data_IF_295210554515
#
_entry.id   IF_295210554515
#
_cell.length_a   1.000
_cell.length_b   1.000
_cell.length_c   1.000
_cell.angle_alpha   90.00
_cell.angle_beta   90.00
_cell.angle_gamma   90.00
#
_symmetry.space_group_name_H-M   'P 1'
#
loop_
_entity.id
_entity.type
_entity.pdbx_description
1 polymer ?
2 non-polymer ?
3 non-polymer ?
4 non-polymer ?
5 water ?
#
# COMPACT_ATOMS: atom_id res chain seq x y z
N UNK A 20 -5.23 -18.29 2.48
CA UNK A 20 -4.08 -17.53 3.05
C UNK A 20 -2.74 -18.24 2.81
N UNK A 21 -2.10 -17.86 1.72
CA UNK A 21 -0.84 -18.42 1.31
C UNK A 21 0.31 -17.50 1.77
N UNK A 22 1.15 -17.98 2.69
CA UNK A 22 2.28 -17.20 3.20
C UNK A 22 2.57 -17.62 4.62
N UNK A 23 3.40 -16.88 5.36
CA UNK A 23 4.08 -15.66 4.93
C UNK A 23 5.27 -15.86 4.02
N UNK A 24 5.44 -14.91 3.10
CA UNK A 24 6.56 -14.87 2.17
C UNK A 24 7.49 -13.74 2.65
N UNK A 25 8.79 -13.92 2.48
CA UNK A 25 9.73 -12.89 2.89
C UNK A 25 9.79 -11.76 1.84
N UNK A 26 10.31 -10.60 2.23
CA UNK A 26 10.43 -9.46 1.31
C UNK A 26 11.10 -9.85 0.01
N UNK A 27 10.55 -9.40 -1.12
CA UNK A 27 11.09 -9.71 -2.43
C UNK A 27 10.36 -8.87 -3.46
N UNK A 28 10.87 -8.87 -4.68
CA UNK A 28 10.24 -8.24 -5.82
C UNK A 28 9.74 -9.36 -6.73
N UNK A 29 8.47 -9.33 -7.12
CA UNK A 29 7.96 -10.35 -8.04
C UNK A 29 6.77 -9.77 -8.79
N UNK A 30 6.20 -10.55 -9.71
CA UNK A 30 5.09 -10.11 -10.54
C UNK A 30 3.84 -10.85 -10.06
N UNK A 31 3.08 -10.26 -9.13
CA UNK A 31 1.90 -11.00 -8.67
C UNK A 31 0.80 -11.19 -9.71
N UNK A 32 0.07 -12.31 -9.61
CA UNK A 32 -1.01 -12.52 -10.57
C UNK A 32 -2.09 -11.46 -10.35
N UNK A 33 -2.78 -11.14 -11.41
CA UNK A 33 -3.91 -10.24 -11.28
C UNK A 33 -4.99 -10.94 -10.45
N UNK A 34 -5.84 -10.12 -9.82
CA UNK A 34 -6.98 -10.60 -9.01
C UNK A 34 -6.58 -11.40 -7.79
N UNK A 35 -5.44 -11.03 -7.20
CA UNK A 35 -4.99 -11.54 -5.94
C UNK A 35 -4.58 -10.36 -5.10
N UNK A 36 -4.98 -10.40 -3.83
CA UNK A 36 -4.53 -9.41 -2.86
C UNK A 36 -3.22 -9.85 -2.22
N UNK A 37 -2.28 -8.92 -2.17
CA UNK A 37 -1.00 -9.10 -1.54
C UNK A 37 -1.22 -8.43 -0.16
N UNK A 38 -1.39 -9.24 0.89
CA UNK A 38 -1.63 -8.78 2.26
C UNK A 38 -0.27 -8.60 2.93
N UNK A 39 0.04 -7.36 3.30
CA UNK A 39 1.33 -6.97 3.85
C UNK A 39 1.25 -6.80 5.35
N UNK A 40 2.25 -7.32 6.06
CA UNK A 40 2.29 -7.29 7.50
C UNK A 40 3.56 -6.60 8.00
N UNK A 41 3.67 -5.28 7.82
CA UNK A 41 4.86 -4.53 8.27
C UNK A 41 4.97 -4.48 9.78
N UNK A 42 6.20 -4.34 10.24
CA UNK A 42 6.40 -4.25 11.69
C UNK A 42 6.87 -2.85 12.07
N UNK A 43 7.45 -2.13 11.12
CA UNK A 43 8.01 -0.83 11.40
C UNK A 43 7.43 0.21 10.50
N UNK A 44 7.44 1.44 10.98
CA UNK A 44 7.01 2.54 10.13
C UNK A 44 7.99 2.62 8.93
N UNK A 45 7.50 3.13 7.81
CA UNK A 45 8.34 3.29 6.64
C UNK A 45 7.68 2.72 5.40
N UNK A 46 8.46 2.53 4.34
CA UNK A 46 7.92 2.04 3.07
C UNK A 46 7.52 0.58 3.23
N UNK A 47 6.30 0.27 2.82
CA UNK A 47 5.71 -1.06 2.95
C UNK A 47 5.80 -1.88 1.66
N UNK A 48 5.46 -1.25 0.55
CA UNK A 48 5.43 -1.89 -0.75
C UNK A 48 5.54 -0.81 -1.81
N UNK A 49 6.11 -1.15 -2.95
CA UNK A 49 6.17 -0.20 -4.05
C UNK A 49 6.09 -0.96 -5.37
N UNK A 50 5.46 -0.35 -6.37
CA UNK A 50 5.36 -0.96 -7.69
C UNK A 50 5.17 0.11 -8.76
N UNK A 51 5.64 -0.17 -9.96
CA UNK A 51 5.51 0.75 -11.07
C UNK A 51 5.40 0.01 -12.40
N UNK A 52 4.78 0.64 -13.39
CA UNK A 52 4.78 0.10 -14.75
C UNK A 52 5.86 0.81 -15.60
N UNK A 53 6.67 1.69 -14.99
CA UNK A 53 7.76 2.44 -15.63
C UNK A 53 7.29 3.45 -16.66
N UNK A 54 5.98 3.68 -16.75
CA UNK A 54 5.46 4.63 -17.74
C UNK A 54 4.51 5.68 -17.16
N UNK A 55 3.33 5.28 -16.71
CA UNK A 55 2.38 6.24 -16.16
C UNK A 55 1.92 5.97 -14.74
N UNK A 56 2.61 5.10 -14.01
CA UNK A 56 2.19 4.87 -12.63
C UNK A 56 3.31 4.38 -11.76
N UNK A 57 3.51 5.08 -10.64
CA UNK A 57 4.41 4.66 -9.59
C UNK A 57 3.56 4.75 -8.34
N UNK A 58 3.58 3.70 -7.51
CA UNK A 58 2.86 3.73 -6.24
C UNK A 58 3.75 3.14 -5.17
N UNK A 59 3.89 3.84 -4.06
CA UNK A 59 4.60 3.33 -2.89
C UNK A 59 3.73 3.60 -1.68
N UNK A 60 3.51 2.59 -0.85
CA UNK A 60 2.72 2.78 0.36
C UNK A 60 3.64 2.97 1.54
N UNK A 61 3.45 4.06 2.28
CA UNK A 61 4.24 4.32 3.46
C UNK A 61 3.35 4.17 4.71
N UNK A 62 3.91 3.60 5.76
CA UNK A 62 3.21 3.41 7.03
C UNK A 62 3.74 4.48 7.96
N UNK A 63 2.82 5.32 8.44
CA UNK A 63 3.15 6.40 9.36
C UNK A 63 2.60 6.04 10.73
N UNK A 64 3.42 6.29 11.73
CA UNK A 64 3.04 6.03 13.11
C UNK A 64 1.88 6.88 13.60
N UNK A 65 1.20 6.44 14.66
CA UNK A 65 0.12 7.26 15.20
C UNK A 65 0.69 8.63 15.63
N UNK A 66 -0.19 9.62 15.52
CA UNK A 66 0.03 10.95 16.09
C UNK A 66 1.25 11.73 15.65
N UNK A 67 1.21 12.16 14.39
CA UNK A 67 2.30 12.90 13.83
C UNK A 67 1.83 14.22 13.24
N UNK A 68 2.31 15.32 13.78
CA UNK A 68 2.02 16.64 13.22
C UNK A 68 2.87 16.81 11.94
N UNK A 69 2.31 17.50 10.95
CA UNK A 69 2.97 17.76 9.68
C UNK A 69 4.48 17.90 9.79
N UNK A 70 5.22 17.07 9.06
CA UNK A 70 6.69 17.16 9.07
C UNK A 70 7.20 16.48 7.81
N UNK A 71 8.36 16.93 7.37
CA UNK A 71 8.95 16.36 6.17
C UNK A 71 9.91 15.26 6.55
N UNK A 72 9.77 14.13 5.86
CA UNK A 72 10.60 12.97 6.09
C UNK A 72 11.26 12.53 4.79
N UNK A 73 12.35 11.79 4.93
CA UNK A 73 13.08 11.25 3.79
C UNK A 73 12.73 9.77 3.66
N UNK A 74 12.37 9.33 2.47
CA UNK A 74 12.06 7.92 2.23
C UNK A 74 12.80 7.47 0.98
N UNK A 75 13.21 6.21 0.93
CA UNK A 75 13.84 5.74 -0.28
C UNK A 75 12.71 5.14 -1.11
N UNK A 76 12.38 5.78 -2.23
CA UNK A 76 11.29 5.30 -3.09
C UNK A 76 11.90 4.95 -4.43
N UNK A 77 11.71 3.70 -4.83
CA UNK A 77 12.28 3.21 -6.08
C UNK A 77 13.79 3.50 -6.14
N UNK A 78 14.45 3.23 -5.02
CA UNK A 78 15.90 3.38 -4.91
C UNK A 78 16.49 4.76 -4.70
N UNK A 79 15.66 5.80 -4.71
CA UNK A 79 16.17 7.17 -4.56
C UNK A 79 15.51 7.88 -3.38
N UNK A 80 16.28 8.71 -2.69
CA UNK A 80 15.79 9.46 -1.54
C UNK A 80 14.83 10.54 -1.99
N UNK A 81 13.66 10.59 -1.33
CA UNK A 81 12.63 11.57 -1.64
C UNK A 81 12.16 12.24 -0.34
N UNK A 82 11.87 13.53 -0.41
CA UNK A 82 11.36 14.26 0.76
C UNK A 82 9.85 14.30 0.58
N UNK A 83 9.11 13.86 1.60
CA UNK A 83 7.64 13.81 1.57
C UNK A 83 7.12 14.43 2.87
N UNK A 84 6.15 15.32 2.78
CA UNK A 84 5.58 15.93 3.99
C UNK A 84 4.40 15.07 4.40
N UNK A 85 4.50 14.52 5.60
CA UNK A 85 3.45 13.64 6.07
C UNK A 85 2.88 14.07 7.41
N UNK A 86 1.75 13.49 7.73
CA UNK A 86 1.09 13.72 9.01
C UNK A 86 0.19 12.54 9.32
N UNK A 87 -0.19 12.40 10.58
CA UNK A 87 -1.20 11.42 10.96
C UNK A 87 -1.97 12.05 12.12
N UNK A 88 -3.21 12.45 11.81
CA UNK A 88 -4.07 13.11 12.77
C UNK A 88 -4.54 12.20 13.87
N UNK A 89 -4.52 10.88 13.66
CA UNK A 89 -5.02 9.96 14.67
C UNK A 89 -4.12 9.86 15.88
N UNK A 90 -4.71 9.90 17.07
CA UNK A 90 -3.89 9.76 18.25
C UNK A 90 -3.43 8.33 18.47
N UNK A 91 -4.21 7.36 18.02
CA UNK A 91 -3.89 5.96 18.30
C UNK A 91 -3.76 4.99 17.10
N UNK A 92 -4.26 5.36 15.92
CA UNK A 92 -4.17 4.46 14.76
C UNK A 92 -3.05 4.80 13.82
N UNK A 93 -2.52 3.78 13.18
CA UNK A 93 -1.50 3.93 12.13
C UNK A 93 -2.17 4.54 10.91
N UNK A 94 -1.34 5.08 10.02
CA UNK A 94 -1.86 5.61 8.78
C UNK A 94 -1.02 5.08 7.61
N UNK A 95 -1.67 4.31 6.73
CA UNK A 95 -1.02 3.87 5.50
C UNK A 95 -1.37 4.89 4.43
N UNK A 96 -0.37 5.41 3.75
CA UNK A 96 -0.58 6.41 2.69
C UNK A 96 -0.02 5.93 1.36
N UNK A 97 -0.80 6.04 0.29
CA UNK A 97 -0.27 5.71 -1.03
C UNK A 97 0.35 7.00 -1.61
N UNK A 98 1.63 6.94 -1.94
CA UNK A 98 2.35 8.08 -2.51
C UNK A 98 2.51 7.67 -3.98
N UNK A 99 1.96 8.47 -4.88
CA UNK A 99 1.97 8.13 -6.29
C UNK A 99 2.45 9.22 -7.21
N UNK A 100 3.01 8.82 -8.35
CA UNK A 100 3.36 9.80 -9.40
C UNK A 100 2.87 9.16 -10.70
N UNK A 101 2.60 9.98 -11.70
CA UNK A 101 2.05 9.51 -12.94
C UNK A 101 2.96 9.71 -14.13
N UNK A 102 4.15 10.23 -13.87
CA UNK A 102 5.22 10.31 -14.90
C UNK A 102 6.53 10.09 -14.13
N UNK A 103 7.59 9.67 -14.82
CA UNK A 103 8.84 9.38 -14.15
C UNK A 103 9.42 10.55 -13.36
N UNK A 104 9.29 11.77 -13.87
CA UNK A 104 9.85 12.89 -13.11
C UNK A 104 8.80 13.73 -12.42
N UNK A 105 7.59 13.21 -12.30
CA UNK A 105 6.56 13.97 -11.63
C UNK A 105 6.71 13.97 -10.12
N UNK A 106 5.96 14.83 -9.47
CA UNK A 106 5.98 14.92 -8.01
C UNK A 106 5.07 13.84 -7.44
N UNK A 107 5.41 13.40 -6.24
CA UNK A 107 4.60 12.42 -5.52
C UNK A 107 3.41 13.11 -4.83
N UNK A 108 2.23 12.53 -4.98
CA UNK A 108 1.01 13.04 -4.36
C UNK A 108 0.42 11.93 -3.48
N UNK A 109 -0.32 12.32 -2.44
CA UNK A 109 -0.85 11.37 -1.48
C UNK A 109 -2.30 11.17 -1.60
N UNK A 110 -2.68 9.90 -1.54
CA UNK A 110 -4.06 9.50 -1.63
C UNK A 110 -4.27 8.42 -0.55
N UNK A 111 -5.50 8.08 -0.30
CA UNK A 111 -5.90 7.20 0.74
C UNK A 111 -6.49 8.08 1.75
N UNK A 112 -6.24 7.93 3.00
CA UNK A 112 -5.38 6.93 3.65
C UNK A 112 -6.18 5.75 4.22
N UNK A 113 -5.44 4.84 4.83
CA UNK A 113 -6.10 3.79 5.60
C UNK A 113 -5.62 4.04 7.04
N UNK A 114 -6.54 4.38 7.93
CA UNK A 114 -6.25 4.47 9.39
C UNK A 114 -6.47 3.06 9.92
N UNK A 115 -5.46 2.54 10.61
CA UNK A 115 -5.48 1.13 11.00
C UNK A 115 -4.99 0.82 12.40
N UNK A 116 -5.71 -0.08 13.05
CA UNK A 116 -5.24 -0.60 14.32
C UNK A 116 -4.42 -1.91 14.10
N UNK A 117 -4.89 -2.86 13.27
CA UNK A 117 -4.11 -4.09 13.07
C UNK A 117 -2.78 -4.03 12.37
N UNK A 118 -2.50 -2.91 11.69
CA UNK A 118 -1.23 -2.74 11.00
C UNK A 118 -1.10 -3.60 9.73
N UNK A 119 -2.23 -3.97 9.12
CA UNK A 119 -2.19 -4.76 7.88
C UNK A 119 -2.70 -3.92 6.70
N UNK A 120 -2.11 -4.16 5.53
CA UNK A 120 -2.51 -3.45 4.32
C UNK A 120 -2.58 -4.46 3.20
N UNK A 121 -3.21 -4.10 2.09
CA UNK A 121 -3.17 -5.01 0.95
C UNK A 121 -3.29 -4.22 -0.34
N UNK A 122 -2.72 -4.79 -1.40
CA UNK A 122 -2.72 -4.19 -2.73
C UNK A 122 -3.05 -5.28 -3.76
N UNK A 123 -3.73 -4.90 -4.84
CA UNK A 123 -4.09 -5.89 -5.88
C UNK A 123 -4.13 -5.28 -7.25
N UNK A 124 -3.71 -6.04 -8.26
CA UNK A 124 -3.81 -5.62 -9.67
C UNK A 124 -5.16 -6.15 -10.19
N UNK A 125 -6.07 -5.28 -10.62
CA UNK A 125 -7.38 -5.74 -11.09
C UNK A 125 -7.98 -4.76 -12.09
N UNK A 126 -8.47 -5.28 -13.21
CA UNK A 126 -9.19 -4.47 -14.21
C UNK A 126 -8.59 -3.13 -14.58
N UNK A 127 -7.33 -3.15 -14.97
CA UNK A 127 -6.68 -1.94 -15.43
C UNK A 127 -6.26 -0.98 -14.34
N UNK A 128 -6.24 -1.47 -13.10
CA UNK A 128 -5.95 -0.59 -11.95
C UNK A 128 -5.18 -1.33 -10.88
N UNK A 129 -4.64 -0.54 -9.95
CA UNK A 129 -4.06 -1.09 -8.73
C UNK A 129 -5.06 -0.63 -7.64
N UNK A 130 -5.58 -1.59 -6.88
CA UNK A 130 -6.46 -1.34 -5.74
C UNK A 130 -5.71 -1.43 -4.44
N UNK A 131 -6.09 -0.58 -3.50
CA UNK A 131 -5.56 -0.68 -2.14
C UNK A 131 -6.70 -0.44 -1.15
N UNK A 132 -6.48 -0.84 0.10
CA UNK A 132 -7.51 -0.64 1.13
C UNK A 132 -7.52 0.83 1.58
N UNK A 133 -8.64 1.24 2.17
CA UNK A 133 -8.82 2.63 2.53
C UNK A 133 -9.84 2.78 3.66
N UNK A 134 -9.83 3.97 4.26
CA UNK A 134 -10.79 4.29 5.31
C UNK A 134 -10.25 4.11 6.69
N UNK A 135 -11.07 3.57 7.58
CA UNK A 135 -10.68 3.42 8.99
C UNK A 135 -11.09 2.04 9.51
N UNK A 136 -10.14 1.26 10.01
CA UNK A 136 -10.52 -0.03 10.58
C UNK A 136 -11.42 0.31 11.79
N UNK A 137 -12.39 -0.55 12.12
CA UNK A 137 -12.75 -1.83 11.53
C UNK A 137 -13.84 -1.78 10.45
N UNK A 138 -13.90 -0.69 9.69
CA UNK A 138 -14.90 -0.57 8.62
C UNK A 138 -14.27 -0.13 7.31
N UNK A 139 -13.26 -0.85 6.87
CA UNK A 139 -12.55 -0.43 5.65
C UNK A 139 -13.30 -0.66 4.36
N UNK A 140 -12.82 0.04 3.33
CA UNK A 140 -13.31 -0.07 1.96
C UNK A 140 -12.04 -0.16 1.09
N UNK A 141 -12.20 -0.06 -0.24
CA UNK A 141 -11.03 -0.09 -1.13
C UNK A 141 -11.16 1.09 -2.09
N UNK A 142 -10.03 1.45 -2.70
CA UNK A 142 -9.91 2.54 -3.68
C UNK A 142 -8.97 2.05 -4.78
N UNK A 143 -8.89 2.77 -5.90
CA UNK A 143 -8.06 2.31 -7.01
C UNK A 143 -7.37 3.43 -7.75
N UNK A 144 -6.39 3.00 -8.54
CA UNK A 144 -5.55 3.90 -9.35
C UNK A 144 -5.41 3.31 -10.73
N UNK A 145 -5.90 3.99 -11.76
CA UNK A 145 -5.80 3.45 -13.13
C UNK A 145 -4.32 3.33 -13.48
N UNK A 146 -3.96 2.24 -14.13
CA UNK A 146 -2.55 1.90 -14.38
C UNK A 146 -2.42 1.19 -15.71
N UNK A 147 -1.67 1.75 -16.66
CA UNK A 147 -1.52 1.09 -17.94
C UNK A 147 -0.65 -0.16 -17.77
N UNK A 148 -0.91 -1.21 -18.56
CA UNK A 148 -0.17 -2.48 -18.46
C UNK A 148 -0.22 -2.98 -17.02
N UNK A 149 -1.41 -2.84 -16.42
CA UNK A 149 -1.57 -3.17 -15.01
C UNK A 149 -1.15 -4.58 -14.62
N UNK A 150 -1.35 -5.52 -15.55
CA UNK A 150 -1.07 -6.92 -15.29
C UNK A 150 0.38 -7.30 -15.14
N UNK A 151 1.28 -6.47 -15.67
CA UNK A 151 2.69 -6.84 -15.55
C UNK A 151 3.48 -6.05 -14.51
N UNK A 152 2.79 -5.29 -13.66
CA UNK A 152 3.46 -4.50 -12.65
C UNK A 152 4.10 -5.38 -11.60
N UNK A 153 5.39 -5.20 -11.37
CA UNK A 153 6.07 -5.97 -10.33
C UNK A 153 5.91 -5.17 -9.04
N UNK A 154 5.73 -5.89 -7.94
CA UNK A 154 5.61 -5.28 -6.62
C UNK A 154 6.80 -5.68 -5.80
N UNK A 155 7.37 -4.73 -5.08
CA UNK A 155 8.46 -5.00 -4.17
C UNK A 155 7.88 -4.90 -2.76
N UNK A 156 7.83 -6.01 -2.02
CA UNK A 156 7.39 -5.99 -0.62
C UNK A 156 8.58 -5.73 0.28
N UNK A 157 8.47 -4.83 1.25
CA UNK A 157 9.56 -4.56 2.19
C UNK A 157 9.27 -5.20 3.54
N UNK A 158 8.29 -6.09 3.56
CA UNK A 158 7.92 -6.78 4.80
C UNK A 158 7.33 -8.11 4.39
N UNK A 159 7.00 -8.95 5.37
CA UNK A 159 6.39 -10.25 5.08
C UNK A 159 4.99 -10.03 4.48
N UNK A 160 4.56 -10.94 3.63
CA UNK A 160 3.25 -10.81 3.02
C UNK A 160 2.60 -12.14 2.73
N UNK A 161 1.30 -12.10 2.44
CA UNK A 161 0.50 -13.27 2.13
C UNK A 161 -0.20 -12.98 0.82
N UNK A 162 -0.74 -14.02 0.20
CA UNK A 162 -1.45 -13.89 -1.07
C UNK A 162 -2.84 -14.51 -0.90
N UNK A 163 -3.88 -13.75 -1.26
CA UNK A 163 -5.29 -14.16 -1.11
C UNK A 163 -6.03 -13.89 -2.42
N UNK A 164 -6.73 -14.89 -2.97
CA UNK A 164 -7.45 -14.61 -4.22
C UNK A 164 -8.58 -13.59 -4.02
N UNK A 165 -8.90 -12.84 -5.07
CA UNK A 165 -9.99 -11.87 -5.00
C UNK A 165 -11.33 -12.54 -4.63
N UNK A 166 -11.51 -13.79 -5.01
CA UNK A 166 -12.73 -14.52 -4.68
C UNK A 166 -12.94 -14.55 -3.17
N UNK A 167 -11.84 -14.52 -2.43
CA UNK A 167 -11.85 -14.53 -0.96
C UNK A 167 -11.57 -13.14 -0.37
N UNK A 168 -11.95 -12.11 -1.11
CA UNK A 168 -11.75 -10.75 -0.61
C UNK A 168 -12.39 -10.54 0.77
N UNK A 169 -13.50 -11.22 1.09
CA UNK A 169 -14.09 -11.00 2.41
C UNK A 169 -13.14 -11.42 3.52
N UNK A 170 -12.31 -12.41 3.26
CA UNK A 170 -11.36 -12.86 4.24
C UNK A 170 -10.24 -11.81 4.38
N UNK A 171 -9.75 -11.29 3.24
CA UNK A 171 -8.73 -10.25 3.29
C UNK A 171 -9.28 -9.04 4.07
N UNK A 172 -10.52 -8.65 3.77
CA UNK A 172 -11.10 -7.50 4.46
C UNK A 172 -11.19 -7.73 5.96
N UNK A 173 -11.53 -8.94 6.38
CA UNK A 173 -11.57 -9.22 7.81
C UNK A 173 -10.18 -9.10 8.43
N UNK A 174 -9.14 -9.57 7.74
CA UNK A 174 -7.80 -9.39 8.30
C UNK A 174 -7.42 -7.92 8.38
N UNK A 175 -7.74 -7.13 7.35
CA UNK A 175 -7.40 -5.70 7.40
C UNK A 175 -8.15 -5.03 8.58
N UNK A 176 -9.43 -5.41 8.78
CA UNK A 176 -10.21 -4.81 9.85
C UNK A 176 -9.84 -5.29 11.23
N UNK A 177 -9.44 -6.55 11.38
CA UNK A 177 -9.31 -7.13 12.74
C UNK A 177 -8.01 -7.87 13.03
N UNK A 178 -7.11 -7.99 12.06
CA UNK A 178 -5.85 -8.69 12.28
C UNK A 178 -5.92 -10.16 11.89
N UNK A 179 -4.76 -10.82 11.83
CA UNK A 179 -4.72 -12.23 11.46
C UNK A 179 -5.27 -13.14 12.57
X LIG B 1 -8.13 8.82 17.42
X LIG B 1 -7.28 7.98 18.29
X LIG B 1 -7.55 10.17 17.24
X LIG B 1 -9.46 8.97 18.04
X LIG B 1 -8.26 8.14 16.10
X LIG C 1 -8.42 6.66 -11.56
X LIG C 1 -9.07 7.92 -10.96
X LIG C 1 -10.31 7.59 -10.09
X LIG C 1 -9.91 6.98 -8.76
X LIG C 1 -8.88 7.88 -8.04
X LIG C 1 -7.68 8.05 -8.99
X LIG C 1 -6.53 8.89 -8.42
X LIG C 1 -5.41 9.02 -9.44
X LIG C 1 -4.13 9.46 -8.71
X LIG C 1 -8.20 7.89 -5.70
X LIG C 1 -7.70 7.06 -4.52
X LIG C 1 -8.53 9.10 -13.02
X LIG C 1 -8.46 7.22 -6.82
X LIG C 1 -9.15 5.87 -12.19
X LIG C 1 -7.16 6.48 -11.43
X LIG C 1 -9.51 8.72 -12.02
X LIG C 1 -11.10 6.82 -7.97
X LIG C 1 -8.10 8.66 -10.22
X LIG C 1 -6.98 10.21 -8.09
X LIG C 1 -5.18 7.75 -10.05
X LIG C 1 -3.02 9.44 -9.63
X LIG C 1 -8.29 9.11 -5.62
X LIG D 1 -12.88 -4.64 -7.29
X LIG D 1 -14.23 -5.02 -7.27
X LIG D 1 -12.23 -4.90 -5.93
X LIG D 1 -12.29 -6.32 -5.67
X LIG D 1 -13.02 -4.11 -4.88
X LIG D 1 -12.40 -4.17 -3.60
#
# INVERSE_FOLDING_TARGET
>A
GSPEFPGRENLYFQGREPVLDGPYQPTTFNPPVDYWMLLAPTAAGVVVEGTNNTDRWLATILVEPNVTSETRSYTLFGTQEQITIANASQTQWKFIDVVKTTQNGSYSQYGPLQSTPKLYAVMKHNGKIYTYNGETPNVTTKYYSTTNYDSVNMTAFCDFYIIPREEESTCTEYINNGL
>B hetero
1 SO4 S O1 O2 O3 O4
>C hetero
1 MNA C1 C2 C3 C4 C5 C6 C7 C8 C9 C10 C11 C12 N5 O1A O1B O2 O4 O6 O7 O8 O9 O10
>D hetero
1 GOL C1 O1 C2 O2 C3 O3
#
